data_IF_535030304426
#
_entry.id   IF_535030304426
#
_cell.length_a   1.000
_cell.length_b   1.000
_cell.length_c   1.000
_cell.angle_alpha   90.00
_cell.angle_beta   90.00
_cell.angle_gamma   90.00
#
_symmetry.space_group_name_H-M   'P 1'
#
loop_
_entity.id
_entity.type
_entity.pdbx_description
1 polymer ?
#
# COMPACT_ATOMS: atom_id res chain seq x y z
N UNK A 1 -39.78 18.64 5.38
CA UNK A 1 -39.76 17.83 4.18
C UNK A 1 -38.27 17.25 4.61
N UNK A 2 -38.28 16.63 4.60
CA UNK A 2 -36.50 16.03 5.71
C UNK A 2 -36.19 15.67 4.15
N UNK A 3 -35.30 15.68 3.88
CA UNK A 3 -34.85 15.56 1.96
C UNK A 3 -33.82 14.58 2.89
N UNK A 4 -33.66 13.39 2.80
CA UNK A 4 -33.26 11.95 3.03
C UNK A 4 -32.26 12.07 1.78
N UNK A 5 -30.65 12.77 2.22
CA UNK A 5 -29.71 12.88 1.32
C UNK A 5 -29.52 11.42 0.50
N UNK A 6 -29.88 11.37 -0.51
CA UNK A 6 -30.23 9.99 -1.21
C UNK A 6 -28.31 9.24 -1.39
N UNK A 7 -27.78 8.59 -0.04
CA UNK A 7 -26.01 8.80 -0.81
C UNK A 7 -26.07 7.80 -1.82
N UNK A 8 -25.09 8.56 -2.79
CA UNK A 8 -24.94 7.48 -3.87
C UNK A 8 -24.41 5.98 -3.56
N UNK A 9 -24.84 5.23 -4.51
CA UNK A 9 -24.54 3.53 -4.12
C UNK A 9 -23.41 3.18 -4.43
N UNK A 10 -22.59 3.97 -4.92
CA UNK A 10 -20.83 3.23 -4.75
C UNK A 10 -20.64 4.28 -3.66
N UNK A 11 -21.16 5.11 -2.98
CA UNK A 11 -20.61 5.13 -1.46
C UNK A 11 -20.09 3.86 -0.50
N UNK A 12 -21.20 2.94 -0.64
CA UNK A 12 -21.43 1.68 0.10
C UNK A 12 -19.65 0.86 -0.96
N UNK A 13 -18.81 0.66 0.40
CA UNK A 13 -17.27 0.14 0.47
C UNK A 13 -17.61 -1.29 0.48
N UNK A 14 -17.81 -2.22 -0.55
CA UNK A 14 -17.71 -3.63 -0.08
C UNK A 14 -16.70 -4.09 -0.36
N UNK A 15 -15.60 -3.32 -1.04
CA UNK A 15 -14.44 -3.52 -1.51
C UNK A 15 -13.30 -3.40 0.21
N UNK A 16 -13.93 -2.01 0.53
CA UNK A 16 -13.00 -2.91 2.27
C UNK A 16 -12.92 -3.82 2.69
N UNK A 17 -14.16 -4.99 3.00
CA UNK A 17 -14.64 -5.90 3.42
C UNK A 17 -13.73 -6.93 3.03
N UNK A 18 -13.28 -6.95 1.51
CA UNK A 18 -12.67 -7.80 0.89
C UNK A 18 -10.95 -7.34 1.52
N UNK A 19 -10.38 -6.06 1.55
CA UNK A 19 -9.29 -5.88 2.01
C UNK A 19 -9.17 -6.12 3.24
N UNK A 20 -9.70 -5.88 4.16
CA UNK A 20 -10.12 -6.24 5.75
C UNK A 20 -9.69 -7.88 5.75
N UNK A 21 -10.40 -8.63 4.89
CA UNK A 21 -9.82 -10.00 5.18
C UNK A 21 -8.54 -10.25 4.45
N UNK A 22 -8.03 -10.06 3.57
CA UNK A 22 -6.63 -9.77 3.00
C UNK A 22 -5.39 -9.66 3.96
N UNK A 23 -6.15 -8.40 4.59
CA UNK A 23 -4.83 -7.62 5.39
C UNK A 23 -4.59 -8.58 6.68
N UNK A 24 -6.19 -9.23 7.23
CA UNK A 24 -6.22 -10.06 8.72
C UNK A 24 -5.01 -11.34 8.01
N UNK A 25 -5.44 -12.13 7.36
CA UNK A 25 -4.51 -13.30 6.66
C UNK A 25 -3.27 -12.97 6.47
N UNK A 26 -2.67 -11.79 5.85
CA UNK A 26 -1.63 -11.66 5.90
C UNK A 26 -0.92 -11.00 7.07
N UNK A 27 -1.30 -10.21 7.77
CA UNK A 27 -0.80 -10.24 9.00
C UNK A 27 -0.65 -10.88 10.07
N UNK A 28 -1.55 -12.29 10.00
CA UNK A 28 -1.15 -13.81 10.61
C UNK A 28 -0.41 -14.37 10.38
N UNK A 29 -0.26 -14.42 8.58
CA UNK A 29 1.12 -15.02 8.30
C UNK A 29 2.39 -14.67 8.74
N UNK A 30 2.53 -13.15 8.64
CA UNK A 30 3.27 -12.36 9.17
C UNK A 30 4.05 -12.89 10.90
N UNK A 31 3.48 -12.77 11.42
CA UNK A 31 2.50 -13.03 12.82
C UNK A 31 3.18 -14.44 13.16
N UNK A 32 3.07 -15.80 12.66
CA UNK A 32 3.15 -16.96 12.52
C UNK A 32 5.33 -17.05 11.79
N UNK A 33 5.16 -16.11 10.84
CA UNK A 33 7.39 -16.03 10.75
C UNK A 33 7.56 -15.48 11.66
N UNK A 34 6.70 -14.27 12.54
CA UNK A 34 8.05 -13.99 13.32
C UNK A 34 8.34 -14.67 15.11
N UNK A 35 7.09 -15.38 14.82
CA UNK A 35 7.02 -16.18 16.14
C UNK A 35 8.24 -17.63 16.08
N UNK A 36 8.29 -17.73 14.86
CA UNK A 36 9.59 -18.86 14.08
C UNK A 36 10.65 -18.15 14.57
N UNK A 37 11.51 -17.36 14.33
CA UNK A 37 12.61 -16.01 14.79
C UNK A 37 12.63 -16.63 16.57
N UNK A 38 12.02 -17.10 17.14
CA UNK A 38 11.76 -17.19 18.53
C UNK A 38 12.12 -18.63 19.08
N UNK A 39 11.69 -19.40 18.22
CA UNK A 39 11.11 -21.01 18.03
C UNK A 39 11.97 -21.36 17.53
N UNK A 40 12.56 -21.48 16.25
CA UNK A 40 13.62 -22.50 15.70
C UNK A 40 15.17 -21.84 15.80
N UNK A 41 15.91 -22.15 16.09
CA UNK A 41 17.67 -22.23 16.53
C UNK A 41 18.15 -21.44 15.26
N UNK A 42 17.79 -21.88 14.17
CA UNK A 42 18.97 -21.60 12.55
C UNK A 42 17.24 -20.45 11.76
N UNK A 43 16.72 -20.18 12.45
CA UNK A 43 16.00 -19.11 11.83
C UNK A 43 16.17 -17.66 12.22
N UNK A 44 16.59 -16.90 11.68
CA UNK A 44 16.90 -15.81 12.23
C UNK A 44 16.61 -14.56 11.74
N UNK A 45 16.50 -13.51 11.58
CA UNK A 45 15.99 -12.02 11.28
C UNK A 45 16.49 -12.02 9.60
N UNK A 46 17.48 -12.60 9.04
CA UNK A 46 17.67 -12.65 7.73
C UNK A 46 16.89 -13.64 6.99
N UNK A 47 16.38 -14.76 7.46
CA UNK A 47 15.04 -15.82 7.29
C UNK A 47 13.92 -15.05 6.97
N UNK A 48 13.80 -14.55 8.00
CA UNK A 48 12.34 -13.38 8.34
C UNK A 48 12.15 -12.61 7.09
N UNK A 49 13.09 -11.64 7.01
CA UNK A 49 13.07 -10.65 5.76
C UNK A 49 13.20 -11.42 4.77
N UNK A 50 13.40 -11.77 4.42
CA UNK A 50 13.79 -13.05 2.98
C UNK A 50 12.20 -13.72 2.78
N UNK A 51 11.45 -14.22 4.02
CA UNK A 51 10.15 -14.65 3.69
C UNK A 51 9.13 -13.56 3.39
N UNK A 52 9.52 -12.85 4.93
CA UNK A 52 8.04 -12.04 4.66
C UNK A 52 7.74 -10.62 3.59
N UNK A 53 9.17 -10.31 3.40
CA UNK A 53 9.22 -9.18 2.05
C UNK A 53 7.97 -9.79 1.06
N UNK A 54 7.83 -10.73 0.26
CA UNK A 54 6.72 -11.57 -0.56
C UNK A 54 5.77 -11.06 -0.27
N UNK A 55 4.90 -11.52 1.50
CA UNK A 55 3.80 -11.00 1.80
C UNK A 55 3.85 -9.80 1.68
N UNK A 56 4.42 -9.12 2.39
CA UNK A 56 4.39 -7.49 2.65
C UNK A 56 3.92 -6.91 1.02
N UNK A 57 4.88 -7.61 -0.06
CA UNK A 57 4.51 -7.14 -1.37
C UNK A 57 3.03 -7.45 -1.48
N UNK A 58 2.64 -8.73 -1.29
CA UNK A 58 1.10 -9.48 -1.42
C UNK A 58 0.26 -7.91 -0.83
N UNK A 59 0.66 -7.38 0.56
CA UNK A 59 -0.41 -6.59 0.92
C UNK A 59 0.18 -5.23 0.31
N UNK A 60 1.05 -4.70 -0.37
CA UNK A 60 0.84 -3.78 -1.14
C UNK A 60 0.23 -3.77 -2.48
N UNK A 61 0.15 -4.59 -3.33
CA UNK A 61 -0.76 -5.16 -4.52
C UNK A 61 -2.24 -5.13 -3.68
N UNK A 62 -2.64 -5.75 -2.80
CA UNK A 62 -4.26 -5.40 -1.93
C UNK A 62 -4.46 -4.01 -1.70
N UNK A 63 -3.71 -3.25 -1.46
CA UNK A 63 -3.60 -2.14 -1.04
C UNK A 63 -4.04 -1.28 -2.52
N UNK A 64 -3.05 -1.63 -3.63
CA UNK A 64 -3.05 -0.90 -5.22
C UNK A 64 -4.72 -1.40 -5.26
N UNK A 65 -4.76 -2.30 -5.06
CA UNK A 65 -6.45 -3.00 -5.57
C UNK A 65 -7.66 -2.12 -5.12
N UNK A 66 -7.28 -1.81 -4.25
CA UNK A 66 -8.12 -1.04 -3.36
C UNK A 66 -8.54 0.48 -3.59
N UNK A 67 -7.24 0.70 -3.80
CA UNK A 67 -7.17 2.17 -4.29
C UNK A 67 -8.09 2.24 -5.54
N UNK A 68 -7.47 1.23 -6.83
CA UNK A 68 -7.99 1.62 -7.92
C UNK A 68 -9.22 1.45 -7.91
N UNK A 69 -9.76 0.52 -7.77
CA UNK A 69 -11.49 0.33 -7.04
C UNK A 69 -11.83 1.48 -6.80
N UNK A 70 -11.33 1.96 -5.33
CA UNK A 70 -12.15 3.29 -5.02
C UNK A 70 -12.04 4.48 -6.23
N UNK A 71 -10.94 4.72 -6.98
CA UNK A 71 -11.31 5.93 -7.98
C UNK A 71 -11.53 5.36 -8.97
N UNK A 72 -12.34 4.53 -9.54
CA UNK A 72 -13.12 3.64 -10.02
C UNK A 72 -14.55 3.76 -9.86
N UNK A 73 -14.61 4.59 -8.53
CA UNK A 73 -16.10 5.27 -7.94
C UNK A 73 -16.15 6.16 -8.63
N UNK A 74 -15.35 7.02 -8.98
CA UNK A 74 -15.09 8.85 -9.61
C UNK A 74 -14.79 9.27 -11.01
N UNK A 75 -14.04 8.09 -11.45
CA UNK A 75 -13.35 8.47 -12.79
C UNK A 75 -12.92 6.69 -13.34
N UNK A 76 -13.15 7.20 -14.71
CA UNK A 76 -12.96 5.76 -15.78
C UNK A 76 -11.50 6.00 -16.79
N UNK A 77 -10.99 7.16 -16.29
CA UNK A 77 -9.83 7.64 -17.13
C UNK A 77 -8.51 7.09 -16.69
N UNK A 78 -7.58 7.17 -17.28
CA UNK A 78 -6.19 6.71 -16.86
C UNK A 78 -5.43 8.11 -16.52
N UNK A 79 -5.84 8.82 -17.38
CA UNK A 79 -5.07 10.32 -16.67
C UNK A 79 -5.95 11.02 -15.13
N UNK A 80 -7.06 11.06 -15.12
CA UNK A 80 -7.48 11.13 -13.86
C UNK A 80 -7.20 10.38 -12.73
N UNK A 81 -6.96 8.93 -12.71
CA UNK A 81 -6.46 7.84 -12.06
C UNK A 81 -5.12 8.67 -11.33
N UNK A 82 -4.31 9.11 -12.11
CA UNK A 82 -3.32 9.83 -12.19
C UNK A 82 -3.27 11.20 -10.66
N UNK A 83 -4.27 11.70 -11.24
CA UNK A 83 -4.54 13.08 -10.23
C UNK A 83 -4.87 12.69 -8.51
N UNK A 84 -5.70 11.38 -8.70
CA UNK A 84 -6.40 10.73 -7.08
C UNK A 84 -4.91 10.38 -6.62
N UNK A 85 -4.30 9.73 -7.63
CA UNK A 85 -2.88 9.15 -6.16
C UNK A 85 -1.88 10.39 -5.85
N UNK A 86 -1.96 11.76 -6.21
CA UNK A 86 -1.77 12.74 -5.78
C UNK A 86 -2.54 13.38 -4.51
N UNK A 87 -3.61 12.90 -4.02
CA UNK A 87 -4.24 13.47 -3.14
C UNK A 87 -3.64 12.79 -2.03
N UNK A 88 -3.04 13.63 -1.11
CA UNK A 88 -2.86 13.30 0.25
C UNK A 88 -3.56 13.60 1.56
N UNK A 89 -3.49 12.77 2.49
CA UNK A 89 -4.88 12.92 3.85
C UNK A 89 -3.92 14.01 4.84
N UNK A 90 -4.82 15.22 4.79
CA UNK A 90 -4.73 15.97 5.48
C UNK A 90 -3.47 17.68 5.10
N UNK A 91 -2.84 17.34 3.81
CA UNK A 91 -2.22 18.45 3.21
C UNK A 91 -2.45 18.38 1.48
N UNK A 92 -2.08 19.92 0.89
CA UNK A 92 -1.82 20.06 0.03
C UNK A 92 -0.64 20.65 -0.21
N UNK A 93 0.40 19.48 -0.61
CA UNK A 93 1.82 19.43 -1.02
C UNK A 93 2.46 19.24 -2.11
N UNK A 94 3.14 20.04 -2.41
CA UNK A 94 3.33 19.51 -4.14
C UNK A 94 4.38 18.42 -3.93
N UNK A 95 4.26 17.49 -2.88
CA UNK A 95 5.32 15.89 -2.47
C UNK A 95 4.70 14.92 -3.24
N UNK A 96 4.99 13.75 -3.00
CA UNK A 96 4.25 12.47 -3.74
C UNK A 96 3.90 12.61 -2.16
N UNK A 97 2.68 11.59 -2.58
CA UNK A 97 1.50 11.25 -1.36
C UNK A 97 2.00 10.15 -0.99
N UNK A 98 1.47 9.64 -0.04
CA UNK A 98 1.70 7.77 0.57
C UNK A 98 0.68 7.14 -0.88
N UNK A 99 -0.04 7.45 -0.96
CA UNK A 99 -0.53 6.65 -1.99
C UNK A 99 -0.10 6.42 -3.10
N UNK A 100 0.87 7.34 -3.47
CA UNK A 100 2.36 7.26 -4.90
C UNK A 100 2.76 6.10 -4.35
N UNK A 101 3.50 6.24 -2.80
CA UNK A 101 4.59 5.53 -2.45
C UNK A 101 3.71 4.06 -2.40
N UNK A 102 2.59 3.79 -2.19
CA UNK A 102 1.91 2.37 -1.96
C UNK A 102 2.09 1.87 -3.45
N UNK A 103 1.30 2.49 -4.49
CA UNK A 103 1.32 2.38 -5.82
C UNK A 103 2.74 2.08 -6.39
N UNK A 104 3.76 2.67 -5.84
CA UNK A 104 4.92 2.90 -6.63
C UNK A 104 5.65 1.28 -5.78
N UNK A 105 5.29 0.70 -4.58
CA UNK A 105 5.88 -0.05 -3.90
C UNK A 105 5.34 -1.57 -4.41
N UNK A 106 3.55 -1.69 -4.70
CA UNK A 106 3.05 -2.38 -5.43
C UNK A 106 3.39 -2.72 -6.83
N UNK A 107 4.13 -1.90 -7.68
CA UNK A 107 4.68 -2.10 -8.81
C UNK A 107 6.25 -2.25 -8.49
N UNK A 108 7.04 -2.25 -8.18
CA UNK A 108 8.19 -2.54 -7.94
C UNK A 108 7.99 -4.32 -7.20
N UNK A 109 7.04 -4.75 -6.17
CA UNK A 109 7.22 -5.87 -6.15
C UNK A 109 7.08 -7.10 -7.30
N UNK A 110 5.77 -6.54 -8.27
CA UNK A 110 5.23 -7.13 -9.70
C UNK A 110 6.16 -7.16 -10.48
N UNK A 111 7.12 -6.60 -10.54
CA UNK A 111 8.47 -6.85 -11.40
C UNK A 111 9.63 -6.30 -10.79
N UNK A 112 9.81 -6.99 -9.67
CA UNK A 112 11.18 -6.83 -9.15
C UNK A 112 12.05 -7.74 -9.95
N UNK A 113 11.68 -9.12 -10.41
CA UNK A 113 12.05 -9.98 -11.12
C UNK A 113 12.54 -9.98 -12.44
N UNK A 114 11.68 -9.00 -13.14
CA UNK A 114 12.27 -8.43 -14.20
C UNK A 114 13.57 -7.25 -14.94
N UNK A 115 13.97 -7.49 -13.84
CA UNK A 115 15.43 -7.21 -13.94
C UNK A 115 14.89 -5.17 -14.28
N UNK A 116 14.68 -4.52 -14.84
CA UNK A 116 14.72 -3.23 -15.03
C UNK A 116 13.27 -2.77 -14.34
N UNK A 117 13.81 -1.93 -13.36
CA UNK A 117 12.65 -1.25 -12.92
C UNK A 117 11.80 -0.11 -14.04
N UNK A 118 10.38 -0.13 -13.97
CA UNK A 118 9.87 1.10 -15.10
C UNK A 118 9.93 2.09 -14.12
N UNK A 119 10.42 3.12 -15.65
CA UNK A 119 10.39 4.47 -15.17
C UNK A 119 9.58 5.28 -14.09
N UNK A 120 8.03 4.79 -14.02
CA UNK A 120 7.18 5.63 -12.90
C UNK A 120 7.54 5.08 -11.56
N UNK A 121 7.62 4.00 -11.26
CA UNK A 121 8.50 3.32 -10.27
C UNK A 121 9.35 3.75 -9.77
N UNK A 122 10.45 4.35 -10.77
CA UNK A 122 11.53 4.22 -10.16
C UNK A 122 11.25 5.67 -9.42
N UNK A 123 10.89 6.70 -10.77
CA UNK A 123 10.35 8.35 -10.06
C UNK A 123 10.10 8.46 -8.61
N UNK A 124 9.06 7.54 -7.86
CA UNK A 124 8.39 7.21 -7.04
C UNK A 124 9.78 6.95 -6.13
N UNK A 125 10.28 5.41 -6.18
CA UNK A 125 10.99 4.82 -5.46
C UNK A 125 12.32 6.00 -5.28
N UNK A 126 13.22 6.53 -6.04
CA UNK A 126 14.01 7.51 -6.10
C UNK A 126 13.35 8.85 -5.13
N UNK A 127 12.33 9.53 -5.42
CA UNK A 127 11.63 10.79 -4.45
C UNK A 127 11.85 10.25 -2.85
N UNK A 128 11.23 8.84 -2.51
CA UNK A 128 11.36 8.69 -1.24
C UNK A 128 12.38 8.47 -0.44
N UNK A 129 13.91 7.99 -1.87
CA UNK A 129 15.16 8.08 -1.47
C UNK A 129 14.94 6.47 -1.22
N UNK A 130 14.74 5.30 -1.58
CA UNK A 130 14.41 3.87 -1.66
C UNK A 130 15.35 3.24 -2.42
N UNK A 131 15.92 2.66 -1.77
CA UNK A 131 17.18 1.26 -1.90
C UNK A 131 16.59 0.63 -3.08
N UNK A 132 16.61 0.61 -4.14
CA UNK A 132 16.25 -0.52 -5.42
C UNK A 132 16.72 -1.29 -6.25
N UNK A 133 17.96 -0.48 -6.80
CA UNK A 133 19.12 -0.70 -7.44
C UNK A 133 20.48 -1.72 -7.35
N UNK A 134 20.61 -1.84 -5.98
CA UNK A 134 21.71 -2.64 -5.34
C UNK A 134 21.23 -3.38 -3.58
N UNK A 135 19.98 -4.12 -3.76
CA UNK A 135 19.75 -4.54 -2.18
C UNK A 135 20.56 -5.64 -2.19
N UNK A 136 21.43 -5.07 -1.30
CA UNK A 136 22.77 -6.20 -0.44
C UNK A 136 22.18 -6.87 0.41
N UNK A 137 21.05 -6.03 1.20
CA UNK A 137 20.75 -6.46 2.41
C UNK A 137 19.56 -6.26 2.49
N UNK A 138 18.82 -7.61 2.82
CA UNK A 138 17.41 -7.55 3.11
C UNK A 138 16.46 -6.69 4.09
N UNK A 139 17.19 -6.01 4.58
CA UNK A 139 16.10 -4.99 5.44
C UNK A 139 16.54 -4.03 4.45
N UNK A 140 17.43 -3.22 3.39
CA UNK A 140 16.95 -2.73 2.74
C UNK A 140 16.07 -2.48 1.19
N UNK A 141 15.58 -3.23 1.11
CA UNK A 141 14.54 -3.35 0.87
C UNK A 141 13.46 -2.50 0.66
N UNK A 142 12.91 -1.95 -0.96
CA UNK A 142 11.64 -0.84 -1.16
C UNK A 142 10.48 -1.28 -0.18
N UNK A 143 10.35 -2.62 -0.36
CA UNK A 143 9.46 -2.93 0.60
C UNK A 143 9.78 -2.48 2.19
N UNK A 144 10.52 -2.60 2.96
CA UNK A 144 10.37 -2.69 4.33
C UNK A 144 10.86 -1.13 4.24
N UNK A 145 11.68 -0.30 3.63
CA UNK A 145 11.73 1.21 3.74
C UNK A 145 10.36 1.17 3.88
N UNK A 146 9.41 1.26 2.77
CA UNK A 146 8.40 1.51 2.63
C UNK A 146 7.44 1.47 3.23
N UNK A 147 7.42 0.46 4.08
CA UNK A 147 6.26 0.10 5.46
C UNK A 147 7.27 0.94 6.24
N UNK A 148 8.46 1.48 6.12
CA UNK A 148 8.91 2.23 7.99
C UNK A 148 8.27 3.82 7.63
N UNK A 149 8.72 4.05 6.37
CA UNK A 149 7.94 5.28 5.83
C UNK A 149 6.83 5.35 5.89
N UNK A 150 5.54 4.48 5.70
CA UNK A 150 3.90 4.58 6.19
C UNK A 150 3.57 4.16 7.66
N UNK A 151 4.54 3.49 8.42
CA UNK A 151 4.33 2.77 9.67
C UNK A 151 5.72 2.28 10.22
N UNK A 152 6.26 2.58 10.90
CA UNK A 152 7.49 2.00 11.40
C UNK A 152 7.60 0.56 12.33
N UNK A 153 6.22 0.36 12.88
CA UNK A 153 6.10 -0.57 13.63
C UNK A 153 5.48 -2.04 12.39
N UNK A 154 5.76 -1.78 10.49
CA UNK A 154 5.10 -2.25 9.63
C UNK A 154 3.67 -2.77 10.27
N UNK A 155 2.67 -2.39 11.06
CA UNK A 155 1.19 -2.81 10.83
C UNK A 155 0.51 -2.79 9.58
N UNK A 156 -0.06 -3.39 8.84
CA UNK A 156 -0.43 -3.58 7.85
C UNK A 156 -2.05 -3.01 8.21
N UNK A 157 -2.68 -2.76 9.21
CA UNK A 157 -3.91 -2.53 9.83
C UNK A 157 -3.91 -1.01 9.72
N UNK A 158 -2.79 -0.38 9.98
CA UNK A 158 -2.43 1.20 10.23
C UNK A 158 -2.15 1.74 8.78
N UNK A 159 -1.74 1.03 7.64
CA UNK A 159 -2.02 1.31 6.06
C UNK A 159 -3.35 0.77 5.85
N UNK A 160 -3.98 0.04 5.95
CA UNK A 160 -5.37 0.01 5.53
C UNK A 160 -6.32 0.76 5.88
N UNK A 161 -6.33 1.27 7.27
CA UNK A 161 -6.76 2.58 8.13
C UNK A 161 -6.71 3.78 7.04
N UNK A 162 -5.29 3.97 6.94
CA UNK A 162 -4.67 4.99 6.02
C UNK A 162 -5.64 4.83 5.08
N UNK A 163 -5.43 4.02 4.07
CA UNK A 163 -6.16 3.90 2.83
C UNK A 163 -7.29 4.16 2.61
N UNK A 164 -8.56 3.53 3.81
CA UNK A 164 -9.61 3.83 4.12
C UNK A 164 -10.20 4.78 4.11
N UNK A 165 -9.97 5.88 5.03
CA UNK A 165 -9.68 7.31 5.54
C UNK A 165 -9.66 8.00 4.35
N UNK A 166 -8.44 7.51 3.16
CA UNK A 166 -8.04 8.64 1.85
C UNK A 166 -9.53 8.48 1.44
N UNK A 167 -10.16 7.26 1.20
CA UNK A 167 -11.56 7.34 0.38
C UNK A 167 -12.27 8.04 0.47
N UNK A 168 -12.78 7.97 2.35
CA UNK A 168 -13.54 8.71 2.31
C UNK A 168 -13.15 10.14 2.47
N UNK A 169 -12.04 10.32 2.66
CA UNK A 169 -11.96 12.11 2.44
C UNK A 169 -12.46 12.15 0.82
N UNK A 170 -11.93 11.65 -0.03
CA UNK A 170 -12.19 11.81 -1.68
C UNK A 170 -13.34 11.95 -1.57
N UNK A 171 -14.49 11.11 -0.61
CA UNK A 171 -15.94 11.21 -0.74
C UNK A 171 -16.44 12.66 -0.66
N UNK A 172 -15.93 13.31 0.73
CA UNK A 172 -16.29 14.28 1.35
C UNK A 172 -15.69 15.91 0.57
N UNK A 173 -15.02 15.55 -0.43
CA UNK A 173 -14.66 16.53 -1.19
C UNK A 173 -15.48 16.72 -2.51
N UNK A 174 -16.18 15.45 -3.18
CA UNK A 174 -17.10 15.32 -3.92
C UNK A 174 -18.37 15.57 -3.96
N UNK A 175 -18.88 15.70 -2.54
CA UNK A 175 -20.39 15.69 -1.99
C UNK A 175 -20.29 17.29 -2.07
#
# INVERSE_FOLDING_TARGET
MDKTAKTHYLRHDYRAVSLDLTIRGLSETITVLKNQVNEIYWYDRDFFLDESEPIYGLAFIAFQNYINGSIKDFCDSLKEKETYYKIELHQNSNEKSKIELIIGLANYIKHKEEGVTYKGTKEILDYFKLDYENVFYLDSSPIFQGLTLLNEDWDLFKIKDYVTEWREFIWSRND
#
